data_IF_145280989183
#
_entry.id   IF_145280989183
#
_cell.length_a   1.000
_cell.length_b   1.000
_cell.length_c   1.000
_cell.angle_alpha   90.00
_cell.angle_beta   90.00
_cell.angle_gamma   90.00
#
_symmetry.space_group_name_H-M   'P 1'
#
loop_
_entity.id
_entity.type
_entity.pdbx_description
1 polymer ?
#
# COMPACT_ATOMS: atom_id res chain seq x y z
N UNK A 1 -33.60 15.21 -6.70
CA UNK A 1 -34.64 14.04 -7.56
C UNK A 1 -33.89 13.53 -8.78
N UNK A 2 -34.47 12.03 -8.68
CA UNK A 2 -34.05 11.26 -9.30
C UNK A 2 -34.83 11.90 -10.96
N UNK A 3 -34.69 11.88 -12.14
CA UNK A 3 -35.39 12.14 -12.90
C UNK A 3 -35.93 10.54 -13.45
N UNK A 4 -36.93 10.57 -14.02
CA UNK A 4 -37.74 9.38 -14.50
C UNK A 4 -36.90 8.54 -16.16
N UNK A 5 -35.94 7.92 -15.57
CA UNK A 5 -35.36 6.81 -17.06
C UNK A 5 -36.72 5.81 -17.57
N UNK A 6 -36.84 6.11 -18.69
CA UNK A 6 -37.02 4.92 -19.07
C UNK A 6 -36.29 4.17 -20.22
N UNK A 7 -36.17 3.21 -19.74
CA UNK A 7 -35.08 2.14 -20.41
C UNK A 7 -36.16 1.31 -21.46
N UNK A 8 -35.46 0.89 -22.27
CA UNK A 8 -35.94 0.76 -23.25
C UNK A 8 -34.72 -1.14 -23.82
N UNK A 9 -35.47 -2.23 -24.14
CA UNK A 9 -34.44 -2.90 -24.35
C UNK A 9 -34.64 -3.05 -25.76
N UNK A 10 -33.47 -2.84 -26.13
CA UNK A 10 -33.01 -2.58 -27.74
C UNK A 10 -32.82 -4.02 -28.45
N UNK A 11 -32.19 -5.42 -27.83
CA UNK A 11 -31.64 -6.49 -28.41
C UNK A 11 -33.06 -7.28 -27.84
N UNK A 12 -33.92 -7.36 -27.27
CA UNK A 12 -35.66 -8.47 -27.09
C UNK A 12 -35.30 -8.17 -25.49
N UNK A 13 -35.95 -9.11 -25.04
CA UNK A 13 -36.24 -9.92 -23.82
C UNK A 13 -34.84 -10.65 -23.68
N UNK A 14 -34.25 -10.21 -22.49
CA UNK A 14 -33.32 -11.00 -21.67
C UNK A 14 -33.88 -12.03 -20.27
N UNK A 15 -32.76 -13.06 -20.30
CA UNK A 15 -33.44 -13.67 -19.08
C UNK A 15 -33.50 -12.53 -17.48
N UNK A 16 -34.29 -12.77 -16.81
CA UNK A 16 -34.79 -11.79 -15.67
C UNK A 16 -33.60 -11.28 -14.91
N UNK A 17 -33.58 -10.34 -14.45
CA UNK A 17 -32.48 -9.92 -13.40
C UNK A 17 -32.24 -11.12 -12.20
N UNK A 18 -31.70 -11.41 -11.84
CA UNK A 18 -31.44 -12.00 -10.34
C UNK A 18 -30.79 -11.19 -9.19
N UNK A 19 -31.46 -11.26 -8.04
CA UNK A 19 -30.69 -10.42 -7.13
C UNK A 19 -30.26 -11.65 -5.85
N UNK A 20 -29.02 -11.53 -5.40
CA UNK A 20 -28.16 -12.29 -4.88
C UNK A 20 -28.07 -11.32 -3.50
N UNK A 21 -28.12 -11.47 -2.41
CA UNK A 21 -27.83 -11.39 -1.50
C UNK A 21 -26.98 -12.12 -0.59
N UNK A 22 -26.11 -11.49 -0.03
CA UNK A 22 -24.93 -11.96 0.58
C UNK A 22 -24.74 -11.55 2.07
N UNK A 23 -23.88 -11.91 2.85
CA UNK A 23 -23.85 -11.47 4.58
C UNK A 23 -22.98 -10.95 4.62
N UNK A 24 -21.88 -10.60 4.10
CA UNK A 24 -20.71 -9.23 3.63
C UNK A 24 -19.66 -9.49 2.43
N UNK A 25 -18.94 -8.53 2.36
CA UNK A 25 -18.18 -7.87 1.10
C UNK A 25 -17.27 -9.21 0.85
N UNK A 26 -16.63 -9.47 1.61
CA UNK A 26 -15.81 -10.94 1.84
C UNK A 26 -16.33 -12.20 1.54
N UNK A 27 -17.76 -12.33 1.13
CA UNK A 27 -18.64 -13.61 0.56
C UNK A 27 -18.71 -13.26 -0.62
N UNK A 28 -19.37 -11.73 -1.42
CA UNK A 28 -19.73 -10.91 -2.17
C UNK A 28 -18.45 -11.10 -3.05
N UNK A 29 -17.38 -11.08 -2.77
CA UNK A 29 -15.88 -11.23 -3.69
C UNK A 29 -15.46 -12.75 -3.96
N UNK A 30 -15.66 -13.73 -2.77
CA UNK A 30 -15.49 -15.14 -3.01
C UNK A 30 -16.80 -15.36 -4.25
N UNK A 31 -17.87 -15.04 -3.86
CA UNK A 31 -18.82 -15.54 -5.21
C UNK A 31 -18.52 -15.03 -6.50
N UNK A 32 -18.11 -13.70 -6.65
CA UNK A 32 -17.72 -13.06 -7.85
C UNK A 32 -16.67 -14.43 -8.58
N UNK A 33 -15.73 -14.50 -7.62
CA UNK A 33 -14.17 -15.32 -8.15
C UNK A 33 -14.90 -16.40 -8.48
N UNK A 34 -16.09 -17.02 -7.42
CA UNK A 34 -16.12 -18.75 -8.05
C UNK A 34 -17.17 -18.72 -9.50
N UNK A 35 -18.05 -17.70 -9.35
CA UNK A 35 -18.99 -17.37 -10.83
C UNK A 35 -17.63 -17.32 -12.06
N UNK A 36 -16.40 -16.62 -11.62
CA UNK A 36 -16.11 -16.24 -12.91
C UNK A 36 -15.16 -17.88 -13.56
N UNK A 37 -15.16 -18.38 -12.21
CA UNK A 37 -14.20 -19.95 -12.82
C UNK A 37 -15.30 -20.77 -13.57
N UNK A 38 -16.20 -20.62 -13.51
CA UNK A 38 -17.33 -21.27 -14.03
C UNK A 38 -18.19 -20.51 -15.36
N UNK A 39 -17.67 -19.55 -15.32
CA UNK A 39 -18.49 -18.71 -16.56
C UNK A 39 -17.52 -19.11 -17.73
N UNK A 40 -18.64 -19.34 -18.73
CA UNK A 40 -18.07 -20.02 -20.97
C UNK A 40 -17.90 -18.72 -21.40
N UNK A 41 -18.34 -17.61 -21.00
CA UNK A 41 -18.34 -16.21 -21.61
C UNK A 41 -18.23 -15.40 -20.78
N UNK A 42 -17.46 -14.12 -21.89
CA UNK A 42 -16.88 -12.83 -21.10
C UNK A 42 -18.14 -12.45 -20.16
N UNK A 43 -18.03 -11.91 -19.38
CA UNK A 43 -18.99 -11.18 -18.02
C UNK A 43 -18.26 -10.07 -17.62
N UNK A 44 -18.68 -9.07 -17.27
CA UNK A 44 -18.94 -8.12 -17.12
C UNK A 44 -19.19 -7.61 -15.67
N UNK A 45 -17.84 -7.23 -14.64
CA UNK A 45 -18.69 -6.70 -13.13
C UNK A 45 -18.42 -5.45 -12.84
N UNK A 46 -19.88 -4.87 -13.41
CA UNK A 46 -19.99 -3.23 -12.52
C UNK A 46 -19.65 -2.91 -11.13
N UNK A 47 -19.09 -1.80 -10.77
CA UNK A 47 -18.56 -0.98 -9.98
C UNK A 47 -18.75 0.29 -9.42
N UNK A 48 -18.88 0.44 -8.52
CA UNK A 48 -19.41 1.85 -8.30
C UNK A 48 -17.66 3.17 -8.02
N UNK A 49 -16.93 2.25 -7.45
CA UNK A 49 -15.54 3.12 -7.22
C UNK A 49 -14.08 1.91 -7.68
N UNK A 50 -13.53 2.66 -8.26
CA UNK A 50 -12.26 1.74 -8.65
C UNK A 50 -11.50 1.03 -6.61
N UNK A 51 -11.37 1.11 -5.67
CA UNK A 51 -10.62 0.72 -4.75
C UNK A 51 -12.04 -0.75 -4.29
N UNK A 52 -13.38 -0.86 -4.73
CA UNK A 52 -14.33 -1.69 -4.62
C UNK A 52 -13.61 -2.93 -5.60
N UNK A 53 -13.14 -3.06 -6.68
CA UNK A 53 -12.75 -4.06 -8.05
C UNK A 53 -11.28 -4.36 -7.03
N UNK A 54 -10.41 -4.04 -6.45
CA UNK A 54 -9.44 -4.59 -5.89
C UNK A 54 -9.08 -6.27 -5.01
N UNK A 55 -10.43 -5.99 -4.35
CA UNK A 55 -10.55 -7.76 -3.38
C UNK A 55 -10.82 -8.39 -4.48
N UNK A 56 -11.39 -8.28 -5.53
CA UNK A 56 -11.71 -9.30 -6.14
C UNK A 56 -11.04 -9.44 -7.53
N UNK A 57 -9.77 -9.06 -7.97
CA UNK A 57 -8.83 -9.12 -9.02
C UNK A 57 -7.61 -10.13 -7.86
N UNK A 58 -7.24 -9.04 -6.60
CA UNK A 58 -6.39 -10.21 -5.82
C UNK A 58 -6.86 -11.49 -5.80
N UNK A 59 -8.19 -11.90 -5.65
CA UNK A 59 -9.00 -13.33 -5.26
C UNK A 59 -8.56 -13.72 -7.10
N UNK A 60 -8.82 -12.87 -7.82
CA UNK A 60 -8.97 -13.57 -9.71
C UNK A 60 -7.42 -14.12 -9.70
N UNK A 61 -6.42 -13.29 -9.26
CA UNK A 61 -5.06 -13.19 -9.65
C UNK A 61 -4.43 -14.59 -9.06
N UNK A 62 -4.63 -14.92 -7.93
CA UNK A 62 -4.46 -15.83 -7.11
C UNK A 62 -4.83 -17.60 -7.48
N UNK A 63 -6.08 -17.11 -7.77
CA UNK A 63 -6.95 -18.28 -8.95
C UNK A 63 -6.52 -18.92 -10.09
N UNK A 64 -5.18 -17.37 -11.01
CA UNK A 64 -5.07 -17.66 -12.24
C UNK A 64 -6.37 -18.11 -12.92
N UNK A 65 -7.46 -16.67 -12.77
CA UNK A 65 -8.58 -16.60 -13.52
C UNK A 65 -8.31 -15.48 -14.30
N UNK A 66 -8.28 -15.52 -15.68
CA UNK A 66 -7.67 -14.19 -16.67
C UNK A 66 -9.30 -13.00 -16.06
N UNK A 67 -8.73 -12.15 -16.47
CA UNK A 67 -9.21 -10.69 -15.92
C UNK A 67 -8.72 -9.93 -16.98
N UNK A 68 -9.72 -8.70 -16.66
CA UNK A 68 -9.55 -7.29 -18.01
C UNK A 68 -9.83 -5.91 -17.18
N UNK A 69 -9.30 -5.25 -16.55
CA UNK A 69 -9.31 -3.99 -15.75
C UNK A 69 -8.74 -2.86 -16.25
N UNK A 70 -9.71 -1.56 -16.76
CA UNK A 70 -9.01 -0.76 -17.42
C UNK A 70 -8.46 0.29 -16.55
N UNK A 71 -8.80 0.71 -15.52
CA UNK A 71 -8.42 1.41 -14.32
C UNK A 71 -7.65 1.41 -12.84
N UNK A 72 -7.25 -0.16 -12.49
CA UNK A 72 -7.52 0.10 -10.84
C UNK A 72 -5.90 0.07 -10.43
N UNK A 73 -4.99 -0.24 -12.15
CA UNK A 73 -3.71 -0.02 -11.28
C UNK A 73 -2.80 1.33 -11.72
N UNK A 74 -3.41 2.39 -11.88
CA UNK A 74 -3.00 3.69 -11.54
C UNK A 74 -2.92 4.06 -10.29
N UNK A 75 -4.74 4.26 -9.58
CA UNK A 75 -5.03 5.02 -8.78
C UNK A 75 -4.74 4.63 -7.65
N UNK A 76 -4.49 3.53 -7.52
CA UNK A 76 -3.85 2.70 -6.05
C UNK A 76 -2.31 3.11 -5.68
N UNK A 77 -2.16 2.31 -6.83
CA UNK A 77 -0.55 2.16 -6.60
C UNK A 77 0.35 3.59 -7.30
N UNK A 78 -0.55 4.49 -7.37
CA UNK A 78 -0.13 5.81 -7.43
C UNK A 78 -0.25 6.82 -6.73
N UNK A 79 -0.85 6.36 -5.39
CA UNK A 79 -1.87 6.77 -4.33
C UNK A 79 0.14 7.36 -3.78
N UNK A 80 0.29 8.53 -3.16
CA UNK A 80 0.84 8.95 -2.19
C UNK A 80 1.14 8.25 -1.07
N UNK A 81 0.49 7.39 -0.36
CA UNK A 81 0.20 6.55 0.75
C UNK A 81 1.09 5.43 0.16
N UNK A 82 0.19 4.97 -0.79
CA UNK A 82 0.82 3.52 -0.95
C UNK A 82 2.76 3.37 -1.51
N UNK A 83 2.76 4.54 -2.33
CA UNK A 83 4.09 5.14 -2.46
C UNK A 83 4.85 5.15 -1.48
N UNK A 84 4.44 5.91 -0.59
CA UNK A 84 5.46 5.99 0.83
C UNK A 84 5.87 4.60 1.43
N UNK A 85 4.89 3.75 1.56
CA UNK A 85 4.76 2.84 2.16
C UNK A 85 5.42 1.40 1.76
N UNK A 86 5.59 1.66 -0.01
CA UNK A 86 6.55 0.54 -0.32
C UNK A 86 8.13 1.36 -0.33
N UNK A 87 7.91 1.96 -0.15
CA UNK A 87 9.56 2.93 -0.07
C UNK A 87 9.84 2.77 1.20
N UNK A 88 9.24 2.67 2.48
CA UNK A 88 9.62 2.20 3.36
C UNK A 88 10.22 0.84 3.64
N UNK A 89 9.56 -0.31 2.94
CA UNK A 89 9.35 -1.71 2.52
C UNK A 89 11.00 -1.88 1.98
N UNK A 90 11.25 -1.05 0.98
CA UNK A 90 12.67 -1.03 0.15
C UNK A 90 13.69 -0.48 0.57
N UNK A 91 13.13 0.69 1.73
CA UNK A 91 14.39 1.28 2.26
C UNK A 91 14.86 -0.24 3.67
N UNK A 92 14.02 -0.64 3.99
CA UNK A 92 14.33 -1.71 5.22
C UNK A 92 15.12 -3.32 4.20
N UNK A 93 14.55 -2.86 2.90
CA UNK A 93 15.35 -4.11 1.76
C UNK A 93 17.40 -3.60 2.26
N UNK A 94 16.82 -2.07 1.55
CA UNK A 94 18.22 -1.60 1.46
C UNK A 94 18.45 -0.39 2.36
N UNK A 95 18.87 -0.61 3.60
CA UNK A 95 19.04 0.73 4.55
C UNK A 95 20.24 1.78 4.07
N UNK A 96 20.89 1.57 2.87
CA UNK A 96 22.08 2.09 2.67
C UNK A 96 21.78 3.23 1.46
N UNK A 97 20.31 2.79 0.99
CA UNK A 97 19.81 3.81 -0.01
C UNK A 97 19.39 5.15 0.52
N UNK A 98 20.54 6.89 0.58
CA UNK A 98 21.04 7.44 1.09
C UNK A 98 19.47 8.33 0.25
N UNK A 99 18.77 8.14 -0.80
CA UNK A 99 18.19 9.17 -1.92
C UNK A 99 16.78 8.70 -1.32
N UNK A 100 16.77 7.64 -1.19
CA UNK A 100 15.63 6.99 -0.52
C UNK A 100 15.00 7.36 1.23
N UNK A 101 16.56 7.76 1.85
CA UNK A 101 15.96 8.29 3.27
C UNK A 101 15.98 9.19 3.09
N UNK A 102 16.62 10.12 2.41
CA UNK A 102 15.75 12.01 1.91
C UNK A 102 14.51 11.62 1.85
N UNK A 103 13.73 10.48 1.00
CA UNK A 103 12.23 10.66 0.98
C UNK A 103 11.30 10.48 2.21
N UNK A 104 11.53 9.64 3.33
CA UNK A 104 11.62 9.07 4.11
C UNK A 104 11.35 10.03 5.46
N UNK A 105 12.74 10.36 5.92
CA UNK A 105 13.20 10.69 7.37
C UNK A 105 12.28 11.26 7.78
N UNK A 106 11.45 12.88 6.97
CA UNK A 106 10.76 13.66 8.12
C UNK A 106 9.08 13.22 7.78
N UNK A 107 9.16 11.81 7.71
CA UNK A 107 7.80 10.53 7.31
C UNK A 107 7.65 10.04 8.61
N UNK A 108 8.47 9.54 9.12
CA UNK A 108 8.90 8.47 10.60
C UNK A 108 9.44 9.02 11.84
N UNK A 109 8.77 10.39 11.92
CA UNK A 109 8.60 10.87 13.39
C UNK A 109 9.77 10.73 14.01
N UNK A 110 11.31 10.88 13.28
CA UNK A 110 12.24 10.40 14.38
C UNK A 110 13.05 12.22 14.76
N UNK A 111 12.36 13.15 14.48
CA UNK A 111 12.79 14.50 14.63
C UNK A 111 14.02 14.27 14.11
N UNK A 112 14.43 14.22 12.76
CA UNK A 112 15.61 14.53 12.51
C UNK A 112 15.49 15.82 11.63
N UNK A 113 16.60 16.79 11.85
CA UNK A 113 16.44 18.17 11.17
C UNK A 113 16.96 17.34 9.48
N UNK A 114 16.51 18.44 8.79
CA UNK A 114 16.95 18.48 7.14
C UNK A 114 18.76 18.54 7.05
N UNK A 115 19.32 18.81 7.55
CA UNK A 115 20.57 19.20 7.32
C UNK A 115 21.72 18.01 7.95
N UNK A 116 20.42 17.42 9.14
CA UNK A 116 21.09 16.36 9.94
C UNK A 116 21.22 15.45 8.68
N UNK A 117 19.99 14.72 7.80
CA UNK A 117 19.28 14.02 7.36
C UNK A 117 20.37 13.79 5.72
N UNK A 118 20.91 15.35 5.27
CA UNK A 118 21.36 15.70 4.29
C UNK A 118 22.96 14.93 4.50
N UNK A 119 23.60 15.64 5.22
CA UNK A 119 24.86 14.76 5.81
C UNK A 119 24.54 13.21 5.97
N UNK A 120 23.62 12.74 6.78
CA UNK A 120 23.49 11.68 6.47
C UNK A 120 23.66 10.64 5.84
N UNK A 121 22.75 10.87 4.82
CA UNK A 121 22.99 10.45 3.44
C UNK A 121 24.05 10.25 2.27
N UNK A 122 24.91 11.93 2.48
CA UNK A 122 26.08 11.90 1.98
C UNK A 122 27.23 11.02 2.86
N UNK A 123 27.48 10.35 4.38
CA UNK A 123 28.26 10.68 4.58
C UNK A 123 28.43 9.01 5.01
N UNK A 124 26.92 8.14 5.36
CA UNK A 124 26.85 6.63 5.89
C UNK A 124 27.75 5.94 5.09
N UNK A 125 27.31 6.06 3.56
CA UNK A 125 28.04 4.70 2.82
C UNK A 125 29.77 4.99 2.62
N UNK A 126 30.02 6.05 2.96
CA UNK A 126 31.64 6.62 3.12
C UNK A 126 31.86 5.69 4.51
N UNK A 127 30.92 6.15 5.29
CA UNK A 127 31.69 5.62 6.85
C UNK A 127 30.94 4.19 7.14
N UNK A 128 30.82 3.37 5.82
CA UNK A 128 30.30 1.79 6.04
C UNK A 128 29.32 1.26 7.35
N UNK A 129 28.02 2.55 7.14
CA UNK A 129 27.11 2.61 7.80
C UNK A 129 25.55 3.12 7.48
N UNK A 130 24.81 2.81 8.13
CA UNK A 130 22.76 2.99 7.20
C UNK A 130 23.34 4.35 8.34
N UNK A 131 22.44 5.42 7.22
CA UNK A 131 22.29 6.65 7.31
C UNK A 131 21.46 6.70 9.11
N UNK A 132 20.57 5.99 9.37
CA UNK A 132 19.98 5.99 11.00
C UNK A 132 20.92 5.41 11.88
N UNK A 133 21.83 4.64 11.62
CA UNK A 133 23.31 4.38 12.65
C UNK A 133 24.00 5.75 12.55
N UNK A 134 24.51 6.32 11.38
CA UNK A 134 25.03 7.11 11.43
C UNK A 134 24.85 8.47 12.53
N UNK A 135 23.21 9.06 12.45
CA UNK A 135 22.35 10.11 13.15
C UNK A 135 22.85 9.42 14.44
N UNK A 136 22.01 8.45 14.63
CA UNK A 136 22.76 7.60 16.29
C UNK A 136 23.52 7.99 17.04
N UNK A 137 25.02 7.77 16.28
CA UNK A 137 25.93 8.53 16.22
C UNK A 137 26.87 10.03 16.73
N UNK A 138 25.79 10.81 16.35
CA UNK A 138 26.09 12.40 15.97
C UNK A 138 25.46 12.79 17.38
N UNK A 139 26.44 13.87 17.95
CA UNK A 139 26.57 15.02 19.24
C UNK A 139 25.58 16.03 19.26
N UNK A 140 25.27 16.03 17.45
CA UNK A 140 24.49 17.31 17.13
C UNK A 140 22.78 16.89 17.21
N UNK A 141 22.20 15.40 17.20
CA UNK A 141 21.52 14.53 17.38
C UNK A 141 21.15 14.96 18.83
N UNK A 142 19.99 15.22 19.06
CA UNK A 142 19.16 14.80 20.31
C UNK A 142 18.93 13.50 21.01
N UNK A 143 18.88 13.74 22.40
CA UNK A 143 18.65 11.74 23.16
C UNK A 143 17.75 11.28 22.38
N UNK A 144 16.52 12.54 22.22
CA UNK A 144 15.22 11.37 21.52
C UNK A 144 15.63 10.98 20.14
N UNK A 145 15.95 11.61 19.07
CA UNK A 145 16.45 11.95 18.13
C UNK A 145 17.42 10.31 17.85
N UNK A 146 17.99 10.48 18.30
CA UNK A 146 18.83 9.21 18.54
C UNK A 146 18.32 7.88 19.02
N UNK A 147 17.05 7.89 19.93
CA UNK A 147 17.04 6.83 20.57
C UNK A 147 15.55 6.20 19.34
N UNK A 148 14.71 7.18 18.82
CA UNK A 148 13.84 6.93 17.98
C UNK A 148 14.86 6.22 16.24
N UNK A 149 16.19 6.74 16.00
CA UNK A 149 16.07 6.16 15.20
C UNK A 149 17.23 4.48 15.37
N UNK A 150 17.64 4.15 16.22
CA UNK A 150 17.66 2.89 16.99
C UNK A 150 16.18 2.08 16.80
N UNK A 151 15.39 2.89 17.36
CA UNK A 151 13.67 1.95 17.52
C UNK A 151 13.61 1.75 15.94
N UNK A 152 14.04 3.19 15.00
CA UNK A 152 13.65 2.78 13.47
C UNK A 152 14.31 1.68 12.94
N UNK A 153 15.58 1.63 13.21
CA UNK A 153 16.70 0.50 12.64
C UNK A 153 16.03 -0.92 12.80
N UNK A 154 15.72 -1.47 14.40
CA UNK A 154 14.83 -2.26 14.68
C UNK A 154 13.86 -2.30 13.85
N UNK A 155 12.94 -1.74 13.50
CA UNK A 155 11.43 -1.74 12.93
C UNK A 155 11.71 -2.25 11.68
N UNK A 156 12.62 -1.48 11.16
CA UNK A 156 12.93 -1.59 9.33
C UNK A 156 13.47 -3.11 9.64
N UNK A 157 14.25 -3.76 10.60
CA UNK A 157 14.80 -5.19 10.49
C UNK A 157 13.70 -6.13 10.73
N UNK A 158 12.58 -5.35 11.31
CA UNK A 158 11.48 -6.38 12.08
C UNK A 158 9.97 -7.03 10.60
N UNK A 159 10.36 -5.57 9.63
CA UNK A 159 9.48 -5.38 8.43
C UNK A 159 10.05 -7.06 7.52
N UNK A 160 10.89 -7.45 7.59
CA UNK A 160 11.74 -8.39 6.57
C UNK A 160 11.20 -9.54 7.11
N UNK A 161 10.90 -10.11 8.29
CA UNK A 161 9.96 -11.00 8.60
C UNK A 161 8.82 -11.05 8.73
N UNK A 162 8.09 -10.07 8.66
CA UNK A 162 6.55 -9.96 8.68
C UNK A 162 5.41 -9.98 7.46
N UNK A 163 4.02 -10.32 7.74
CA UNK A 163 3.41 -10.86 6.98
C UNK A 163 2.88 -8.74 5.82
N UNK A 164 2.83 -9.25 4.79
CA UNK A 164 2.54 -7.94 4.30
C UNK A 164 1.40 -6.61 4.67
N UNK A 165 0.57 -7.35 5.62
CA UNK A 165 -0.43 -7.03 6.58
C UNK A 165 -0.19 -6.35 7.52
N UNK A 166 1.11 -7.26 8.50
CA UNK A 166 1.65 -6.77 9.51
C UNK A 166 2.76 -5.57 9.29
N UNK A 167 3.52 -5.73 8.03
CA UNK A 167 4.60 -5.19 7.81
C UNK A 167 3.73 -3.17 7.88
N UNK A 168 2.60 -3.65 7.04
CA UNK A 168 1.49 -2.15 7.28
C UNK A 168 1.41 -1.29 8.09
N UNK A 169 1.04 -2.66 9.31
CA UNK A 169 0.56 -1.91 10.32
C UNK A 169 1.72 -1.46 11.23
N UNK A 170 2.70 -2.19 11.41
CA UNK A 170 3.89 -1.83 11.96
C UNK A 170 4.27 0.04 11.32
N UNK A 171 4.60 0.24 9.96
CA UNK A 171 4.83 1.31 9.49
C UNK A 171 3.71 2.40 9.86
N UNK A 172 2.69 2.21 9.75
CA UNK A 172 1.42 3.09 10.07
C UNK A 172 1.70 3.45 11.53
N UNK A 173 1.62 2.56 12.52
CA UNK A 173 1.40 2.78 14.32
C UNK A 173 3.05 2.97 15.14
N UNK A 174 4.11 1.77 14.62
CA UNK A 174 4.98 2.05 15.80
C UNK A 174 6.14 3.31 14.82
N UNK A 175 6.15 3.48 13.75
CA UNK A 175 7.12 4.04 12.78
C UNK A 175 7.11 5.79 12.41
N UNK A 176 5.59 6.17 13.24
CA UNK A 176 5.22 7.56 13.35
C UNK A 176 4.76 8.07 11.40
N UNK A 177 4.45 7.05 10.97
CA UNK A 177 4.09 7.42 9.52
C UNK A 177 2.46 7.70 9.88
N UNK A 178 1.87 6.89 10.57
CA UNK A 178 0.36 7.75 10.79
C UNK A 178 0.11 8.90 11.56
N UNK A 179 1.13 9.54 12.14
CA UNK A 179 1.00 10.71 12.70
C UNK A 179 1.25 11.87 11.44
N UNK A 180 1.93 11.31 10.34
CA UNK A 180 2.37 12.39 9.42
C UNK A 180 1.03 12.12 8.12
N UNK A 181 0.27 11.00 7.88
CA UNK A 181 -0.81 11.98 7.52
C UNK A 181 -2.12 12.44 7.78
#
# INVERSE_FOLDING_TARGET
SRLPKHMRAVRGSGPAPEEISVYDRQRQYRWLAKLAKSCDRETAVLYRDNDSALPLIDLLERAGTPYRCRQVESAFFTSRVVRDVTDVIRFALDPWDGERFLRLYYKLGAGISRSLAQEAADRADQERETSLAYIGRQPGASPWTRRQCAALSTHLSNLLQERGDRAVYRIVHFMGYGAYL
#
